data_IF_824731789532
#
_entry.id   IF_824731789532
#
_cell.length_a   1.000
_cell.length_b   1.000
_cell.length_c   1.000
_cell.angle_alpha   90.00
_cell.angle_beta   90.00
_cell.angle_gamma   90.00
#
_symmetry.space_group_name_H-M   'P 1'
#
loop_
_entity.id
_entity.type
_entity.pdbx_description
1 polymer ?
#
# COMPACT_ATOMS: atom_id res chain seq x y z
N UNK A 1 -54.97 41.46 -22.13
CA UNK A 1 -55.16 40.68 -21.51
C UNK A 1 -54.01 40.43 -20.05
N UNK A 2 -54.62 40.09 -19.00
CA UNK A 2 -54.43 40.01 -17.44
C UNK A 2 -52.92 40.42 -17.22
N UNK A 3 -52.99 40.84 -16.00
CA UNK A 3 -51.97 41.70 -14.41
C UNK A 3 -51.13 40.11 -13.90
N UNK A 4 -50.54 40.02 -13.49
CA UNK A 4 -49.73 39.82 -12.84
C UNK A 4 -48.96 38.54 -12.05
N UNK A 5 -47.73 37.94 -11.26
CA UNK A 5 -47.82 38.73 -9.96
C UNK A 5 -46.00 38.45 -10.07
N UNK A 6 -45.85 39.29 -8.85
CA UNK A 6 -44.29 39.11 -7.82
C UNK A 6 -44.26 37.38 -7.48
N UNK A 7 -43.11 37.41 -7.47
CA UNK A 7 -42.66 36.53 -6.18
C UNK A 7 -40.97 36.60 -5.94
N UNK A 8 -40.53 37.46 -5.41
CA UNK A 8 -39.41 37.78 -4.44
C UNK A 8 -39.26 36.71 -3.36
N UNK A 9 -37.91 35.59 -3.38
CA UNK A 9 -37.89 34.60 -2.27
C UNK A 9 -36.50 35.19 -1.86
N UNK A 10 -36.31 35.48 -0.98
CA UNK A 10 -35.07 36.22 0.26
C UNK A 10 -35.20 34.72 0.80
N UNK A 11 -34.10 33.45 1.30
CA UNK A 11 -33.73 33.45 2.25
C UNK A 11 -32.23 33.68 2.26
N UNK A 12 -31.68 33.81 3.10
CA UNK A 12 -31.42 33.54 4.80
C UNK A 12 -29.90 33.43 4.73
N UNK A 13 -28.76 34.52 4.84
CA UNK A 13 -27.38 33.91 5.64
C UNK A 13 -27.25 33.00 6.68
N UNK A 14 -27.51 31.81 6.89
CA UNK A 14 -27.13 31.09 7.80
C UNK A 14 -25.55 31.50 8.44
N UNK A 15 -25.50 31.57 9.88
CA UNK A 15 -24.52 31.76 10.78
C UNK A 15 -23.64 30.10 10.79
N UNK A 16 -22.52 30.52 11.11
CA UNK A 16 -21.50 29.30 10.87
C UNK A 16 -22.10 27.97 12.05
N UNK A 17 -21.16 26.64 11.61
CA UNK A 17 -20.86 25.86 12.48
C UNK A 17 -19.70 25.03 11.61
N UNK A 18 -18.92 24.74 12.24
CA UNK A 18 -17.72 23.83 11.95
C UNK A 18 -18.18 22.71 11.37
N UNK A 19 -18.14 22.41 10.39
CA UNK A 19 -18.19 20.79 9.45
C UNK A 19 -16.70 20.50 9.45
N UNK A 20 -16.38 19.30 10.74
CA UNK A 20 -15.26 18.93 10.43
C UNK A 20 -14.82 18.19 9.05
N UNK A 21 -14.43 18.48 8.19
CA UNK A 21 -13.89 17.70 7.15
C UNK A 21 -13.99 16.16 7.56
N UNK A 22 -15.03 15.13 7.01
CA UNK A 22 -15.26 14.29 6.44
C UNK A 22 -14.15 13.64 5.89
N UNK A 23 -13.29 13.35 5.86
CA UNK A 23 -12.25 12.78 4.70
C UNK A 23 -13.22 11.68 4.75
N UNK A 24 -13.93 12.05 3.32
CA UNK A 24 -14.58 10.56 2.72
C UNK A 24 -13.47 9.31 2.61
N UNK A 25 -13.82 8.05 3.11
CA UNK A 25 -13.24 6.75 3.11
C UNK A 25 -13.12 7.07 1.51
N UNK A 26 -11.69 6.77 0.76
CA UNK A 26 -11.89 6.42 -0.54
C UNK A 26 -12.64 5.06 -0.20
N UNK A 27 -13.87 5.11 -1.15
CA UNK A 27 -14.33 3.61 -1.10
C UNK A 27 -13.34 3.18 -2.32
N UNK A 28 -13.03 1.60 -1.73
CA UNK A 28 -12.61 0.52 -2.58
C UNK A 28 -13.64 0.02 -3.71
N UNK A 29 -13.42 0.35 -5.25
CA UNK A 29 -14.75 0.68 -6.15
C UNK A 29 -14.87 -1.28 -5.49
N UNK A 30 -15.97 -1.34 -4.54
CA UNK A 30 -16.98 -2.44 -4.69
C UNK A 30 -17.40 -2.08 -5.32
N UNK A 31 -17.72 -3.25 -6.61
CA UNK A 31 -17.93 -3.81 -7.47
C UNK A 31 -19.63 -3.95 -6.75
N UNK A 32 -20.69 -2.66 -6.30
CA UNK A 32 -21.73 -2.69 -6.15
C UNK A 32 -22.71 -3.36 -7.22
N UNK A 33 -23.46 -4.25 -7.63
CA UNK A 33 -24.76 -4.60 -8.47
C UNK A 33 -24.43 -4.68 -10.02
N UNK A 34 -24.54 -5.90 -10.08
CA UNK A 34 -25.25 -6.38 -11.63
C UNK A 34 -24.33 -6.45 -12.81
N UNK A 35 -23.10 -5.75 -12.80
CA UNK A 35 -22.26 -5.50 -13.86
C UNK A 35 -20.49 -5.09 -13.75
N UNK A 36 -20.50 -6.09 -12.59
CA UNK A 36 -18.50 -6.51 -12.67
C UNK A 36 -18.38 -7.55 -13.87
N UNK A 37 -17.91 -6.70 -14.53
CA UNK A 37 -17.39 -7.89 -16.01
C UNK A 37 -16.63 -9.28 -14.87
N UNK A 38 -16.89 -10.25 -15.39
CA UNK A 38 -16.52 -11.50 -14.61
C UNK A 38 -14.56 -11.52 -14.67
N UNK A 39 -14.12 -10.77 -14.13
CA UNK A 39 -12.83 -10.54 -14.33
C UNK A 39 -12.11 -11.51 -13.39
N UNK A 40 -10.92 -11.90 -13.71
CA UNK A 40 -10.19 -13.43 -13.07
C UNK A 40 -9.79 -12.82 -11.89
N UNK A 41 -10.16 -13.42 -10.88
CA UNK A 41 -9.67 -13.26 -9.47
C UNK A 41 -8.04 -13.32 -9.40
N UNK A 42 -7.75 -11.93 -8.52
CA UNK A 42 -6.04 -12.25 -8.73
C UNK A 42 -5.56 -12.01 -6.95
N UNK A 43 -4.52 -12.93 -7.17
CA UNK A 43 -3.91 -12.88 -5.87
C UNK A 43 -2.49 -11.84 -6.03
N UNK A 44 -2.54 -10.47 -5.01
CA UNK A 44 -1.58 -9.86 -5.18
C UNK A 44 -0.77 -10.93 -4.00
N UNK A 45 1.09 -10.12 -3.32
CA UNK A 45 1.80 -10.12 -2.44
C UNK A 45 2.63 -9.15 -2.23
N UNK A 46 3.11 -8.83 -1.22
CA UNK A 46 4.07 -7.55 -0.85
C UNK A 46 5.08 -8.11 -0.51
N UNK A 47 6.21 -7.71 -0.60
CA UNK A 47 7.94 -7.94 0.50
C UNK A 47 8.00 -7.42 1.00
N UNK A 48 8.77 -7.33 2.06
CA UNK A 48 9.18 -6.54 3.05
C UNK A 48 10.33 -5.58 2.32
N UNK A 49 9.94 -4.54 2.81
CA UNK A 49 10.68 -3.17 2.40
C UNK A 49 11.68 -2.76 3.85
N UNK A 50 12.87 -2.00 3.43
CA UNK A 50 14.13 -1.60 4.01
C UNK A 50 14.09 -0.06 4.20
N UNK A 51 13.81 0.58 5.05
CA UNK A 51 14.52 2.32 5.45
C UNK A 51 16.25 2.41 5.19
N UNK A 52 16.80 2.54 4.60
CA UNK A 52 17.98 3.64 4.77
C UNK A 52 18.01 4.27 4.72
N UNK A 53 18.16 4.42 6.34
CA UNK A 53 18.54 5.87 7.21
C UNK A 53 19.31 6.97 6.72
N UNK A 54 20.87 5.81 6.06
CA UNK A 54 21.87 6.41 6.03
C UNK A 54 21.74 7.30 4.26
N UNK A 55 20.75 6.76 3.17
CA UNK A 55 20.76 7.00 1.94
C UNK A 55 19.15 7.79 1.93
N UNK A 56 18.72 7.84 2.86
CA UNK A 56 17.24 8.29 3.06
C UNK A 56 16.73 8.04 1.91
N UNK A 57 16.44 6.30 1.81
CA UNK A 57 16.04 5.76 0.70
C UNK A 57 15.06 4.53 1.27
N UNK A 58 14.03 4.12 0.82
CA UNK A 58 13.06 2.79 0.33
C UNK A 58 13.74 1.89 -0.31
N UNK A 59 14.02 0.82 -0.08
CA UNK A 59 14.03 -0.47 -0.97
C UNK A 59 13.86 -1.46 -0.40
N UNK A 60 13.89 -2.58 -1.79
CA UNK A 60 13.08 -3.88 -1.54
C UNK A 60 11.46 -3.63 -1.80
N UNK A 61 11.15 -3.06 -2.33
CA UNK A 61 9.78 -2.24 -2.29
C UNK A 61 9.08 -2.64 -4.19
N UNK A 62 8.49 -4.64 -3.38
CA UNK A 62 7.59 -5.41 -4.63
C UNK A 62 6.56 -6.00 -4.19
N UNK A 63 6.02 -6.43 -4.99
CA UNK A 63 4.73 -6.93 -5.20
C UNK A 63 4.69 -8.10 -6.85
N UNK A 64 4.22 -9.13 -6.52
CA UNK A 64 3.81 -10.32 -6.90
C UNK A 64 2.13 -10.15 -7.15
N UNK A 65 2.02 -10.25 -8.61
CA UNK A 65 0.35 -10.68 -9.13
C UNK A 65 0.55 -11.69 -9.69
N UNK A 66 -0.44 -12.70 -9.74
CA UNK A 66 -0.85 -14.13 -9.85
C UNK A 66 -2.20 -13.94 -10.33
N UNK A 67 -2.88 -14.91 -10.98
CA UNK A 67 -4.02 -15.19 -11.39
C UNK A 67 -4.56 -15.98 -10.31
N UNK A 68 -5.47 -15.79 -9.39
CA UNK A 68 -5.95 -16.52 -8.13
C UNK A 68 -6.49 -18.45 -8.86
N UNK A 69 -6.89 -18.67 -9.82
CA UNK A 69 -7.16 -20.08 -10.28
C UNK A 69 -5.99 -20.31 -10.55
N UNK A 70 -4.89 -20.36 -11.50
CA UNK A 70 -4.43 -20.66 -12.29
C UNK A 70 -2.97 -20.69 -11.17
N UNK A 71 -2.54 -19.99 -11.12
CA UNK A 71 -1.67 -19.27 -10.40
C UNK A 71 -0.14 -19.01 -10.84
N UNK A 72 -0.62 -18.63 -12.29
CA UNK A 72 -0.18 -17.91 -13.41
C UNK A 72 0.27 -16.52 -13.07
N UNK A 73 1.80 -16.00 -13.33
CA UNK A 73 2.11 -14.74 -12.78
C UNK A 73 1.22 -13.45 -13.98
N UNK A 74 1.14 -12.62 -13.29
CA UNK A 74 0.43 -11.76 -14.38
C UNK A 74 1.19 -10.72 -14.52
N UNK A 75 1.62 -10.34 -15.99
CA UNK A 75 2.78 -9.20 -16.87
C UNK A 75 2.05 -8.31 -17.54
N UNK A 76 2.59 -7.42 -16.92
CA UNK A 76 2.29 -6.18 -17.43
C UNK A 76 0.92 -5.17 -17.00
N UNK A 77 0.67 -5.45 -15.76
CA UNK A 77 -0.50 -5.19 -14.82
C UNK A 77 0.49 -4.09 -14.00
N UNK A 78 -0.37 -2.54 -14.22
CA UNK A 78 0.27 -1.44 -12.78
C UNK A 78 -0.15 -2.06 -12.06
N UNK A 79 1.19 -1.82 -11.21
CA UNK A 79 1.17 -1.63 -9.21
C UNK A 79 1.29 -0.29 -8.96
N UNK A 80 0.40 0.48 -7.93
CA UNK A 80 0.67 1.52 -7.50
C UNK A 80 0.97 1.08 -5.96
N UNK A 81 2.38 1.77 -5.37
CA UNK A 81 2.81 1.40 -4.35
C UNK A 81 2.61 2.98 -3.39
N UNK A 82 2.27 2.50 -2.37
CA UNK A 82 1.59 3.80 -1.51
C UNK A 82 1.60 3.81 0.16
N UNK A 83 2.09 4.66 0.73
CA UNK A 83 2.48 4.28 2.44
C UNK A 83 1.29 4.30 2.99
N UNK A 84 0.53 4.22 4.43
CA UNK A 84 -0.70 3.66 4.92
C UNK A 84 -1.15 5.23 5.04
N UNK A 85 -0.02 6.30 4.94
CA UNK A 85 -1.02 7.86 5.10
C UNK A 85 -1.64 7.56 3.96
N UNK A 86 -1.54 7.26 2.59
CA UNK A 86 -1.85 7.42 0.90
C UNK A 86 -0.85 8.01 0.21
N UNK A 87 -0.12 8.05 0.94
CA UNK A 87 1.90 8.81 0.06
C UNK A 87 1.68 7.73 -1.10
N UNK A 88 1.45 8.52 -2.62
CA UNK A 88 2.47 8.01 -3.64
C UNK A 88 4.12 7.11 -3.27
N UNK A 89 4.53 5.74 -3.00
CA UNK A 89 5.95 5.81 -3.06
C UNK A 89 6.38 6.30 -4.45
N UNK A 90 5.73 5.29 -5.62
CA UNK A 90 5.70 5.00 -7.10
C UNK A 90 4.54 4.27 -7.69
N UNK A 91 4.76 3.85 -8.96
CA UNK A 91 4.07 2.85 -9.90
C UNK A 91 5.28 1.97 -10.49
N UNK A 92 5.37 1.08 -10.92
CA UNK A 92 5.54 -0.15 -11.21
C UNK A 92 4.54 -1.07 -12.35
N UNK A 93 5.25 -1.64 -13.29
CA UNK A 93 4.55 -2.54 -14.15
C UNK A 93 5.01 -3.89 -13.79
N UNK A 94 4.14 -5.29 -13.72
CA UNK A 94 4.42 -6.81 -13.33
C UNK A 94 5.41 -6.93 -14.72
N UNK A 95 6.79 -7.64 -14.49
CA UNK A 95 7.55 -8.47 -15.60
C UNK A 95 7.10 -9.70 -15.72
N UNK A 96 7.98 -10.70 -16.47
CA UNK A 96 7.63 -12.05 -16.71
C UNK A 96 7.40 -12.90 -15.64
N UNK A 97 7.79 -12.65 -14.04
CA UNK A 97 7.42 -13.72 -13.18
C UNK A 97 6.50 -12.50 -12.57
N UNK A 98 5.92 -11.86 -13.06
CA UNK A 98 4.82 -11.04 -12.38
C UNK A 98 4.89 -10.49 -11.01
N UNK A 99 6.61 -9.63 -11.23
CA UNK A 99 6.79 -8.86 -10.02
C UNK A 99 7.24 -7.49 -10.45
N UNK A 100 6.29 -6.70 -9.79
CA UNK A 100 6.97 -4.97 -10.06
C UNK A 100 7.51 -4.62 -8.64
N UNK A 101 8.38 -3.86 -8.94
CA UNK A 101 9.56 -3.80 -7.91
C UNK A 101 9.90 -2.20 -8.25
N UNK A 102 10.25 -1.29 -7.13
CA UNK A 102 10.38 0.10 -7.02
C UNK A 102 11.54 0.36 -5.77
N UNK A 103 12.46 1.02 -5.91
CA UNK A 103 13.24 1.98 -5.07
C UNK A 103 12.37 3.89 -4.32
N UNK A 104 12.03 4.04 -3.77
CA UNK A 104 11.77 5.49 -3.30
C UNK A 104 12.61 6.55 -2.82
N UNK A 105 13.11 7.34 -2.70
CA UNK A 105 13.55 7.99 -1.99
C UNK A 105 12.63 8.87 -1.14
N UNK A 106 12.83 8.88 0.54
CA UNK A 106 12.03 9.67 1.69
C UNK A 106 12.89 10.64 2.18
N UNK A 107 11.99 11.84 2.55
CA UNK A 107 12.71 13.28 3.35
C UNK A 107 11.62 12.44 4.65
N UNK A 108 12.51 12.25 5.82
CA UNK A 108 12.47 12.25 7.33
C UNK A 108 11.87 13.54 8.09
N UNK A 109 11.04 14.14 7.64
CA UNK A 109 9.95 14.80 7.87
C UNK A 109 9.72 14.72 9.61
N UNK A 110 9.12 15.58 10.35
CA UNK A 110 8.19 15.37 11.69
C UNK A 110 7.20 14.10 11.17
N UNK A 111 7.00 12.79 11.78
CA UNK A 111 5.98 12.31 11.43
C UNK A 111 5.92 11.05 10.32
N UNK A 112 6.64 11.67 9.29
CA UNK A 112 6.81 10.67 8.18
C UNK A 112 7.42 9.07 8.75
N UNK A 113 8.08 9.12 9.68
CA UNK A 113 9.21 7.95 10.63
C UNK A 113 7.75 6.77 11.11
N UNK A 114 6.62 7.25 11.75
CA UNK A 114 5.68 6.92 12.13
C UNK A 114 4.52 6.18 11.03
N UNK A 115 4.57 6.87 10.04
CA UNK A 115 4.08 6.32 8.52
C UNK A 115 4.52 5.50 7.97
N UNK A 116 5.36 4.86 7.83
CA UNK A 116 6.90 4.57 7.26
C UNK A 116 6.61 3.32 7.80
N UNK A 117 6.29 3.30 9.61
CA UNK A 117 6.53 2.50 10.41
C UNK A 117 5.12 1.21 10.60
N UNK A 118 4.31 2.28 9.57
CA UNK A 118 2.44 1.47 9.73
C UNK A 118 3.14 0.77 8.12
N UNK A 119 4.18 0.74 7.46
CA UNK A 119 4.38 -0.03 6.19
C UNK A 119 3.56 0.21 4.63
N UNK A 120 4.04 -0.27 3.79
CA UNK A 120 2.63 -0.06 2.61
C UNK A 120 2.10 -1.17 1.92
N UNK A 121 1.04 -0.06 0.68
CA UNK A 121 0.35 -0.71 -0.03
C UNK A 121 0.64 -0.86 -1.32
N UNK A 122 0.40 -2.62 -1.54
CA UNK A 122 0.57 -2.63 -2.91
C UNK A 122 -0.72 -2.77 -3.58
N UNK A 123 -1.38 -2.03 -4.53
CA UNK A 123 -2.58 -1.73 -5.45
C UNK A 123 -2.50 -2.08 -6.62
N UNK A 124 -3.01 -3.25 -7.27
CA UNK A 124 -3.00 -3.36 -8.73
C UNK A 124 -4.45 -2.56 -8.89
N UNK A 125 -4.46 -2.01 -9.72
CA UNK A 125 -5.56 -1.40 -10.34
C UNK A 125 -6.75 -2.22 -11.26
N UNK A 126 -6.16 -3.57 -11.49
CA UNK A 126 -6.82 -3.79 -12.39
C UNK A 126 -6.66 -3.63 -13.94
N UNK A 127 -6.86 -4.45 -14.99
CA UNK A 127 -6.02 -4.49 -16.51
C UNK A 127 -7.28 -4.65 -17.49
N UNK A 128 -8.67 -5.12 -16.87
CA UNK A 128 -9.61 -5.32 -17.44
C UNK A 128 -10.41 -6.42 -17.68
N UNK A 129 -9.13 -7.43 -17.48
CA UNK A 129 -9.13 -9.06 -17.31
C UNK A 129 -8.98 -9.70 -16.05
N UNK A 130 -8.36 -8.92 -15.35
CA UNK A 130 -7.60 -9.60 -13.54
C UNK A 130 -8.33 -8.42 -13.27
N UNK A 131 -9.31 -9.07 -12.04
CA UNK A 131 -9.69 -8.10 -10.90
C UNK A 131 -8.27 -7.31 -9.69
N UNK A 132 -8.72 -6.27 -9.40
CA UNK A 132 -8.22 -5.52 -8.36
C UNK A 132 -7.54 -5.86 -7.36
N UNK A 133 -6.39 -5.93 -6.91
CA UNK A 133 -6.12 -6.51 -5.55
C UNK A 133 -5.21 -5.72 -4.63
N UNK A 134 -5.15 -5.80 -3.51
CA UNK A 134 -3.92 -5.14 -2.38
C UNK A 134 -3.45 -5.88 -1.85
N UNK A 135 -2.28 -5.76 -1.45
CA UNK A 135 -1.58 -6.52 -0.60
C UNK A 135 -0.54 -5.62 0.44
N UNK A 136 -0.75 -5.59 1.68
CA UNK A 136 0.36 -4.81 3.03
C UNK A 136 1.53 -5.47 3.01
N UNK A 137 2.58 -4.73 2.75
CA UNK A 137 4.21 -4.82 3.12
C UNK A 137 4.67 -4.26 4.32
N UNK A 138 5.25 -4.65 5.20
CA UNK A 138 5.69 -3.86 6.15
C UNK A 138 7.54 -3.23 5.97
N UNK A 139 7.48 -1.89 6.68
CA UNK A 139 8.86 -1.15 6.17
C UNK A 139 9.37 -1.29 7.76
N UNK A 140 10.94 -1.81 7.04
CA UNK A 140 11.86 -2.11 8.53
C UNK A 140 13.00 -0.73 8.36
N UNK A 141 13.81 -0.84 9.36
CA UNK A 141 15.14 0.29 9.42
C UNK A 141 15.74 -1.01 9.24
N UNK A 142 16.94 0.07 8.70
CA UNK A 142 18.36 -1.10 7.76
C UNK A 142 18.34 -1.26 6.53
N UNK A 143 19.58 -2.01 5.90
CA UNK A 143 19.70 -1.94 4.68
C UNK A 143 19.47 -3.89 4.74
N UNK A 144 18.95 -4.34 5.46
CA UNK A 144 18.71 -6.10 5.76
C UNK A 144 17.75 -6.59 4.83
N UNK A 145 17.81 -7.24 3.66
CA UNK A 145 16.84 -7.73 2.86
C UNK A 145 15.96 -8.23 3.89
N UNK A 146 14.45 -8.17 4.02
CA UNK A 146 13.63 -8.89 4.22
C UNK A 146 13.50 -10.48 4.04
N UNK A 147 12.68 -11.07 4.68
CA UNK A 147 12.26 -12.61 4.64
C UNK A 147 11.58 -12.55 3.31
N UNK A 148 11.90 -13.66 2.27
CA UNK A 148 11.51 -13.65 1.07
C UNK A 148 11.81 -13.49 -0.25
N UNK A 149 13.20 -13.70 -0.57
CA UNK A 149 14.26 -13.48 -1.55
C UNK A 149 15.10 -14.18 -1.72
N UNK A 150 15.07 -15.18 -2.73
CA UNK A 150 15.51 -16.66 -3.11
C UNK A 150 17.08 -15.92 -3.73
N UNK A 151 18.45 -16.67 -2.41
CA UNK A 151 19.62 -16.34 -3.26
C UNK A 151 20.42 -15.02 -2.00
N UNK A 152 20.02 -14.78 -1.05
CA UNK A 152 20.57 -13.86 0.22
C UNK A 152 20.27 -14.73 1.38
N UNK A 153 21.27 -15.20 2.22
CA UNK A 153 21.19 -15.85 3.61
C UNK A 153 21.74 -14.14 4.27
N UNK A 154 20.70 -13.43 4.95
CA UNK A 154 20.92 -12.54 5.32
C UNK A 154 21.72 -12.02 5.79
N UNK A 155 23.16 -11.26 5.56
CA UNK A 155 24.36 -10.86 5.79
C UNK A 155 23.97 -9.88 7.44
N UNK A 156 22.75 -9.42 7.29
CA UNK A 156 22.91 -8.87 8.48
C UNK A 156 21.33 -9.40 8.66
N UNK A 157 20.78 -10.69 9.38
CA UNK A 157 19.89 -10.82 9.60
C UNK A 157 19.59 -10.09 11.24
N UNK A 158 19.13 -8.88 11.36
CA UNK A 158 18.88 -8.69 12.55
C UNK A 158 18.66 -9.56 14.06
N UNK A 159 19.53 -9.14 14.75
CA UNK A 159 19.89 -9.60 16.43
C UNK A 159 18.80 -10.89 16.64
N UNK A 160 18.01 -11.00 15.68
CA UNK A 160 16.76 -12.67 15.76
C UNK A 160 17.66 -13.82 16.08
N UNK A 161 18.76 -13.94 14.80
CA UNK A 161 19.66 -14.60 15.29
C UNK A 161 20.41 -14.86 16.45
N UNK A 162 20.60 -14.21 16.04
CA UNK A 162 21.81 -13.99 17.73
C UNK A 162 21.04 -14.40 19.08
N UNK A 163 19.46 -13.66 18.94
CA UNK A 163 18.59 -14.19 20.35
C UNK A 163 18.86 -15.53 20.46
N UNK A 164 18.74 -16.63 19.11
CA UNK A 164 18.48 -18.28 19.43
C UNK A 164 19.73 -18.89 20.15
N UNK A 165 20.97 -17.79 20.05
CA UNK A 165 22.13 -18.41 20.95
C UNK A 165 22.23 -17.92 22.62
N UNK A 166 21.22 -17.26 22.50
CA UNK A 166 21.24 -16.79 24.20
C UNK A 166 20.83 -17.95 25.17
N UNK A 167 22.03 -18.80 25.51
CA UNK A 167 22.03 -19.64 26.72
C UNK A 167 21.20 -19.32 27.76
N UNK A 168 19.96 -20.07 27.56
CA UNK A 168 19.25 -20.04 29.14
C UNK A 168 20.07 -19.36 30.44
N UNK A 169 19.76 -18.51 31.38
CA UNK A 169 20.24 -18.25 32.08
C UNK A 169 19.32 -18.64 33.53
N UNK A 170 19.55 -20.21 33.81
CA UNK A 170 19.13 -20.97 35.34
C UNK A 170 19.42 -19.65 36.22
N UNK A 171 18.25 -19.26 36.65
CA UNK A 171 18.08 -18.76 37.50
C UNK A 171 17.51 -19.18 39.42
N UNK A 172 17.38 -21.21 38.98
CA UNK A 172 17.76 -21.60 39.93
C UNK A 172 18.54 -21.63 40.52
N UNK A 173 19.04 -20.57 41.96
CA UNK A 173 19.45 -21.13 43.11
C UNK A 173 18.61 -22.23 44.31
#
# INVERSE_FOLDING_TARGET
MAVSAMAVAMAALGVGSGAPASAAPTATPSCGGAECPSLKPTRLTASQASLNVTQMQLENINAMASDAVTGEPIRGAKIVFATMGGRTLGTAYTDYDGIAAIAAPENLGPGTLQELLGGYEAAMVGDGVHAPAGAHGAITIGTDQGPGVPGAPCSVCSDRALKQDVVPVDWSR
#
